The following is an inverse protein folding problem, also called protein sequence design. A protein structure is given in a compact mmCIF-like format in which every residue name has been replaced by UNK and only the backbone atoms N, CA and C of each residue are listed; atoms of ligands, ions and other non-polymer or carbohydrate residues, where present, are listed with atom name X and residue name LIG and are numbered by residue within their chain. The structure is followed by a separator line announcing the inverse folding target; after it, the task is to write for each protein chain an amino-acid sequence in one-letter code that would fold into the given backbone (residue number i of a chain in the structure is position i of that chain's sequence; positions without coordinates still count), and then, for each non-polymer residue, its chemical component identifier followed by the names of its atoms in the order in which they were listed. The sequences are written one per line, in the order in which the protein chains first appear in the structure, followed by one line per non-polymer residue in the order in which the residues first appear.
data_IF_268951341938
#
_entry.id   IF_268951341938
#
_cell.length_a   1.000
_cell.length_b   1.000
_cell.length_c   1.000
_cell.angle_alpha   90.00
_cell.angle_beta   90.00
_cell.angle_gamma   90.00
#
_symmetry.space_group_name_H-M   'P 1'
#
loop_
_entity.id
_entity.type
_entity.pdbx_description
1 polymer ?
#
# COMPACT_ATOMS: atom_id res chain seq x y z
N UNK A 1 7.60 5.21 33.46
CA UNK A 1 7.54 4.94 31.89
C UNK A 1 7.27 3.47 32.11
N UNK A 2 6.11 3.29 32.00
CA UNK A 2 5.77 1.53 31.71
C UNK A 2 5.83 1.16 30.29
N UNK A 3 7.02 0.55 30.11
CA UNK A 3 7.44 -0.26 28.96
C UNK A 3 6.04 -0.91 28.59
N UNK A 4 5.31 -0.33 27.38
CA UNK A 4 4.04 -1.10 26.76
C UNK A 4 4.69 -1.85 25.67
N UNK A 5 4.52 -3.50 26.41
CA UNK A 5 5.24 -4.74 25.31
C UNK A 5 4.00 -5.28 24.59
N UNK A 6 4.17 -5.08 23.78
CA UNK A 6 2.61 -6.30 23.34
C UNK A 6 2.90 -7.63 22.41
N UNK A 7 1.66 -8.24 22.34
CA UNK A 7 2.19 -9.79 22.65
C UNK A 7 2.39 -9.82 20.78
N UNK A 8 3.25 -10.46 20.58
CA UNK A 8 4.16 -10.96 19.35
C UNK A 8 2.62 -11.54 18.60
N UNK A 9 1.57 -12.42 18.74
CA UNK A 9 0.40 -12.59 18.15
C UNK A 9 -0.92 -11.61 17.83
N UNK A 10 -0.64 -10.72 18.82
CA UNK A 10 -1.79 -9.29 18.32
C UNK A 10 -1.14 -8.73 17.17
N UNK A 11 0.53 -8.24 17.40
CA UNK A 11 1.20 -7.40 16.08
C UNK A 11 1.17 -8.37 14.89
N UNK A 12 1.27 -9.59 14.93
CA UNK A 12 0.90 -10.44 13.69
C UNK A 12 -0.65 -10.32 13.16
N UNK A 13 -1.34 -10.10 13.90
CA UNK A 13 -3.06 -10.59 13.62
C UNK A 13 -2.94 -8.84 13.10
N UNK A 14 -2.75 -7.89 13.55
CA UNK A 14 -2.87 -6.77 13.09
C UNK A 14 -2.34 -6.44 11.84
N UNK A 15 -0.83 -6.71 11.45
CA UNK A 15 -0.19 -7.12 10.27
C UNK A 15 -1.03 -7.78 9.12
N UNK A 16 -1.73 -8.77 9.60
CA UNK A 16 -2.11 -9.99 8.62
C UNK A 16 -3.61 -9.26 8.40
N UNK A 17 -4.44 -8.76 9.41
CA UNK A 17 -5.62 -7.82 8.81
C UNK A 17 -5.58 -6.11 8.19
N UNK A 18 -3.93 -5.89 8.36
CA UNK A 18 -3.80 -4.82 7.72
C UNK A 18 -3.63 -5.26 5.99
N UNK A 19 -3.21 -6.19 6.08
CA UNK A 19 -2.65 -6.94 4.13
C UNK A 19 -4.42 -7.15 3.58
N UNK A 20 -5.16 -7.67 4.50
CA UNK A 20 -6.62 -7.95 4.16
C UNK A 20 -7.22 -6.26 3.62
N UNK A 21 -7.01 -5.25 4.51
CA UNK A 21 -7.20 -4.15 3.97
C UNK A 21 -6.70 -2.98 2.63
N UNK A 22 -5.81 -3.86 2.63
CA UNK A 22 -5.17 -3.07 1.00
C UNK A 22 -4.90 -4.12 -0.12
N UNK A 23 -6.12 -5.02 -0.15
CA UNK A 23 -6.09 -5.80 -1.25
C UNK A 23 -6.46 -5.25 -2.68
N UNK A 24 -5.86 -5.64 -3.82
CA UNK A 24 -5.91 -5.12 -5.24
C UNK A 24 -7.42 -4.89 -5.76
N UNK A 25 -8.46 -5.91 -5.47
CA UNK A 25 -9.94 -5.66 -5.45
C UNK A 25 -10.53 -5.48 -4.78
N UNK A 26 -11.58 -4.35 -4.54
CA UNK A 26 -12.46 -3.88 -3.10
C UNK A 26 -13.21 -4.73 -2.78
N UNK A 27 -13.48 -5.71 -3.92
CA UNK A 27 -14.55 -6.85 -2.89
C UNK A 27 -13.65 -7.51 -1.91
N UNK A 28 -12.49 -8.04 -1.74
CA UNK A 28 -11.93 -8.49 -1.20
C UNK A 28 -11.43 -8.05 0.06
N UNK A 29 -11.64 -6.53 0.53
CA UNK A 29 -11.41 -5.63 1.37
C UNK A 29 -12.24 -6.41 2.63
N UNK A 30 -12.34 -6.85 3.89
CA UNK A 30 -13.16 -6.57 4.79
C UNK A 30 -13.93 -5.46 5.22
N UNK A 31 -15.37 -5.65 5.30
CA UNK A 31 -16.03 -4.72 6.12
C UNK A 31 -15.22 -4.56 7.60
N UNK A 32 -15.81 -3.05 7.61
CA UNK A 32 -14.97 -2.17 9.33
C UNK A 32 -15.73 -3.41 10.08
N UNK A 33 -17.13 -4.07 10.60
CA UNK A 33 -17.37 -4.81 11.16
C UNK A 33 -16.57 -6.06 11.51
N UNK A 34 -16.17 -6.96 10.41
CA UNK A 34 -15.08 -7.90 9.95
C UNK A 34 -14.23 -7.65 11.14
N UNK A 35 -13.95 -6.08 10.61
CA UNK A 35 -12.24 -5.72 10.71
C UNK A 35 -12.25 -5.77 12.57
N UNK A 36 -13.20 -4.95 13.05
CA UNK A 36 -13.46 -5.03 14.09
C UNK A 36 -13.58 -6.47 15.11
N UNK A 37 -14.61 -7.61 14.57
CA UNK A 37 -14.65 -8.81 15.25
C UNK A 37 -13.29 -9.39 14.87
N UNK A 38 -12.80 -9.19 14.06
CA UNK A 38 -11.02 -9.71 13.68
C UNK A 38 -10.17 -9.44 14.53
N UNK A 39 -10.05 -7.77 15.33
CA UNK A 39 -9.45 -7.45 16.32
C UNK A 39 -9.43 -7.89 17.71
N UNK A 40 -11.30 -7.97 17.67
CA UNK A 40 -11.91 -8.58 18.98
C UNK A 40 -11.19 -9.93 19.52
N UNK A 41 -11.11 -11.07 18.72
CA UNK A 41 -11.10 -12.63 18.90
C UNK A 41 -9.65 -12.92 18.50
N UNK A 42 -9.31 -13.48 19.56
CA UNK A 42 -7.70 -14.34 19.36
C UNK A 42 -7.64 -15.18 18.86
N UNK A 43 -8.84 -16.15 18.21
CA UNK A 43 -8.38 -17.29 16.98
C UNK A 43 -9.58 -17.74 15.80
N UNK A 44 -9.38 -16.81 15.21
CA UNK A 44 -9.90 -16.76 14.13
C UNK A 44 -9.32 -17.27 13.06
N UNK A 45 -9.19 -18.10 12.13
CA UNK A 45 -8.70 -18.55 10.93
C UNK A 45 -8.87 -17.30 10.46
N UNK A 46 -7.78 -16.30 10.13
CA UNK A 46 -7.99 -15.15 8.97
C UNK A 46 -7.59 -16.07 7.82
N UNK A 47 -8.09 -15.41 6.24
CA UNK A 47 -8.23 -15.54 5.26
C UNK A 47 -6.64 -15.42 4.75
N UNK A 48 -5.96 -15.87 3.94
CA UNK A 48 -4.54 -15.41 3.49
C UNK A 48 -4.60 -14.56 2.32
N UNK A 49 -4.21 -13.04 2.54
CA UNK A 49 -4.18 -12.42 1.61
C UNK A 49 -3.79 -12.18 0.44
N UNK A 50 -4.48 -12.05 -0.42
CA UNK A 50 -4.34 -11.88 -1.83
C UNK A 50 -2.81 -10.51 -2.22
N UNK A 51 -2.77 -10.51 -3.79
CA UNK A 51 -1.64 -9.72 -3.76
C UNK A 51 -2.23 -7.90 -3.84
N UNK A 52 -1.83 -7.52 -2.88
CA UNK A 52 -1.76 -5.82 -2.62
C UNK A 52 -1.85 -5.56 -3.90
N UNK A 53 -2.93 -4.10 -4.26
CA UNK A 53 -2.87 -3.42 -5.92
C UNK A 53 -1.37 -2.93 -5.87
N UNK A 54 -0.71 -3.10 -5.13
CA UNK A 54 0.67 -1.53 -5.36
C UNK A 54 1.87 -3.06 -4.68
N UNK A 55 1.97 -4.03 -5.93
CA UNK A 55 3.61 -4.57 -5.64
C UNK A 55 4.46 -3.28 -6.60
N UNK A 56 5.58 -2.66 -5.29
CA UNK A 56 6.25 -2.19 -6.52
C UNK A 56 7.93 -3.28 -7.23
N UNK A 57 7.09 -3.67 -7.88
CA UNK A 57 7.89 -4.70 -8.88
C UNK A 57 8.70 -3.89 -9.49
N UNK A 58 9.86 -2.67 -8.80
CA UNK A 58 10.98 -2.01 -9.50
C UNK A 58 12.05 -3.21 -9.81
N UNK A 59 11.68 -3.93 -10.92
CA UNK A 59 12.97 -4.84 -11.26
C UNK A 59 14.00 -3.99 -11.93
N UNK A 60 14.73 -3.08 -11.06
CA UNK A 60 15.75 -2.06 -11.71
C UNK A 60 16.75 -3.40 -12.10
N UNK A 61 16.78 -3.37 -13.71
CA UNK A 61 18.16 -4.48 -14.10
C UNK A 61 18.81 -3.31 -14.38
N UNK A 62 19.57 -2.96 -13.36
CA UNK A 62 20.94 -2.53 -12.91
C UNK A 62 21.78 -3.31 -14.05
N UNK A 63 21.83 -2.99 -15.51
CA UNK A 63 23.09 -3.54 -16.06
C UNK A 63 24.16 -2.13 -16.17
N UNK A 64 25.38 -2.22 -15.60
CA UNK A 64 26.35 -1.38 -15.46
C UNK A 64 26.02 -1.59 -16.67
N UNK A 65 27.02 -0.43 -17.11
CA UNK A 65 27.51 -0.14 -18.37
C UNK A 65 27.17 1.18 -19.19
N UNK A 66 28.07 2.41 -19.24
CA UNK A 66 28.19 3.23 -20.22
C UNK A 66 27.67 4.46 -20.82
N UNK A 67 27.66 5.55 -20.41
CA UNK A 67 26.94 6.84 -21.23
C UNK A 67 27.15 6.51 -22.78
N UNK A 68 25.90 7.15 -23.38
CA UNK A 68 26.05 8.11 -25.02
C UNK A 68 25.12 6.76 -25.50
N UNK A 69 23.95 6.77 -26.34
CA UNK A 69 23.83 6.69 -27.81
C UNK A 69 22.16 6.53 -27.78
N UNK A 70 21.88 7.90 -28.34
CA UNK A 70 20.72 7.87 -29.20
C UNK A 70 19.07 7.71 -28.83
N UNK A 71 18.16 8.17 -27.87
CA UNK A 71 16.95 8.28 -27.96
C UNK A 71 16.57 9.65 -28.21
N UNK A 72 15.40 9.40 -29.41
CA UNK A 72 14.69 11.14 -29.75
C UNK A 72 14.38 12.12 -28.03
N UNK A 73 15.09 13.12 -28.41
CA UNK A 73 14.79 13.86 -27.46
C UNK A 73 13.06 14.13 -27.49
N UNK A 74 12.56 13.53 -25.76
CA UNK A 74 11.17 13.71 -25.51
C UNK A 74 11.17 13.21 -24.36
N UNK A 75 11.66 13.78 -23.13
CA UNK A 75 10.92 13.66 -21.76
C UNK A 75 11.17 12.58 -20.56
N UNK A 76 11.91 12.97 -20.12
CA UNK A 76 12.58 12.51 -18.27
C UNK A 76 11.40 12.55 -17.90
N UNK A 77 11.49 11.24 -17.07
CA UNK A 77 10.52 10.74 -16.08
C UNK A 77 10.10 11.65 -14.74
N UNK A 78 8.72 12.02 -15.40
CA UNK A 78 8.04 12.34 -13.78
C UNK A 78 6.12 12.37 -14.03
N UNK A 79 5.52 11.30 -13.49
CA UNK A 79 4.16 11.59 -13.75
C UNK A 79 4.18 12.58 -13.17
N UNK A 80 3.69 13.96 -14.05
CA UNK A 80 3.08 15.01 -13.67
C UNK A 80 1.30 14.99 -13.50
N UNK A 81 1.20 14.74 -12.32
CA UNK A 81 -0.25 14.89 -11.98
C UNK A 81 -1.17 16.21 -12.25
N UNK A 82 -2.12 16.42 -12.96
CA UNK A 82 -1.88 17.84 -12.97
C UNK A 82 -3.15 17.64 -11.87
N UNK A 83 -2.94 18.93 -10.68
CA UNK A 83 -3.78 19.28 -9.24
C UNK A 83 -4.45 20.67 -10.21
N UNK A 84 -5.97 20.43 -10.32
CA UNK A 84 -6.63 21.88 -10.24
C UNK A 84 -6.79 22.20 -9.41
N UNK A 85 -6.75 23.50 -9.26
CA UNK A 85 -6.78 24.54 -7.95
C UNK A 85 -7.93 25.60 -8.38
N UNK A 86 -8.73 25.31 -7.53
CA UNK A 86 -10.03 26.23 -8.03
C UNK A 86 -9.85 27.59 -6.84
N UNK A 87 -10.20 28.67 -7.40
CA UNK A 87 -9.76 30.11 -6.81
C UNK A 87 -11.32 30.22 -5.96
N UNK A 88 -11.62 30.97 -4.50
CA UNK A 88 -12.84 31.25 -4.12
C UNK A 88 -12.71 32.40 -4.24
N UNK A 89 -14.19 33.42 -5.22
CA UNK A 89 -14.40 34.09 -4.90
C UNK A 89 -14.84 35.14 -4.12
N UNK A 90 -14.59 35.75 -2.99
CA UNK A 90 -15.40 36.96 -2.27
C UNK A 90 -15.97 37.69 -2.70
N UNK A 91 -17.43 37.96 -2.51
CA UNK A 91 -18.43 39.13 -2.73
C UNK A 91 -17.75 40.33 -2.43
#
# INVERSE_FOLDING_TARGET
MDAESYEENEVMKCVHIGLLCVQESASDRPDMSSVVFMLGHNAIDLPSPKHPAFTVGRKRNVKNGGSSGNWPSGETGSSVNDVTLTDVQGR
#
